data_IF_594112584693
#
_entry.id   IF_594112584693
#
_cell.length_a   1.000
_cell.length_b   1.000
_cell.length_c   1.000
_cell.angle_alpha   90.00
_cell.angle_beta   90.00
_cell.angle_gamma   90.00
#
_symmetry.space_group_name_H-M   'P 1'
#
loop_
_entity.id
_entity.type
_entity.pdbx_description
1 polymer ?
#
# COMPACT_ATOMS: atom_id res chain seq x y z
N UNK A 1 -25.31 -20.80 -17.25
CA UNK A 1 -24.08 -20.28 -17.33
C UNK A 1 -23.59 -19.27 -17.54
N UNK A 2 -22.73 -19.28 -17.11
CA UNK A 2 -21.89 -17.90 -16.51
C UNK A 2 -21.12 -17.23 -17.65
N UNK A 3 -21.61 -15.96 -18.09
CA UNK A 3 -21.10 -15.26 -19.23
C UNK A 3 -19.73 -14.74 -18.81
N UNK A 4 -18.59 -15.36 -20.09
CA UNK A 4 -17.53 -14.78 -20.19
C UNK A 4 -17.08 -13.47 -20.01
N UNK A 5 -16.07 -12.99 -19.70
CA UNK A 5 -15.53 -11.83 -19.96
C UNK A 5 -15.27 -11.54 -21.35
N UNK A 6 -16.04 -10.59 -21.83
CA UNK A 6 -16.15 -9.81 -23.44
C UNK A 6 -15.08 -8.77 -23.19
N UNK A 7 -13.96 -8.74 -23.71
CA UNK A 7 -13.20 -7.87 -24.02
C UNK A 7 -13.87 -6.72 -24.53
N UNK A 8 -13.93 -5.31 -24.60
CA UNK A 8 -14.34 -4.06 -25.46
C UNK A 8 -13.99 -5.00 -27.02
N UNK A 9 -15.08 -4.78 -27.53
CA UNK A 9 -15.78 -5.80 -28.89
C UNK A 9 -15.27 -4.25 -30.20
N UNK A 10 -15.14 -3.33 -29.42
CA UNK A 10 -14.30 -2.49 -30.40
C UNK A 10 -13.58 -1.00 -29.71
N UNK A 11 -12.26 -0.97 -29.64
CA UNK A 11 -11.63 0.20 -29.06
C UNK A 11 -11.49 1.26 -30.19
N UNK A 12 -11.89 2.53 -29.83
CA UNK A 12 -11.78 3.35 -30.61
C UNK A 12 -10.20 3.41 -31.66
N UNK A 13 -10.27 3.46 -32.91
CA UNK A 13 -8.66 3.40 -33.70
C UNK A 13 -8.17 4.73 -33.28
N UNK A 14 -6.86 4.60 -32.75
CA UNK A 14 -5.91 5.58 -32.78
C UNK A 14 -5.08 5.54 -33.98
N UNK A 15 -4.94 6.94 -34.33
CA UNK A 15 -4.16 6.91 -35.05
C UNK A 15 -2.97 6.94 -35.29
N UNK A 16 -1.97 5.82 -36.33
CA UNK A 16 -0.77 5.65 -35.70
C UNK A 16 0.53 6.35 -35.94
N UNK A 17 0.75 6.29 -35.03
CA UNK A 17 2.45 7.33 -35.21
C UNK A 17 3.48 6.40 -33.89
N UNK A 18 4.48 6.26 -34.95
CA UNK A 18 5.77 5.54 -34.64
C UNK A 18 6.44 6.11 -33.24
N UNK A 19 6.52 4.97 -32.12
CA UNK A 19 7.25 5.09 -30.95
C UNK A 19 9.03 5.49 -31.12
N UNK A 20 9.26 6.28 -30.02
CA UNK A 20 10.53 6.89 -29.78
C UNK A 20 11.33 5.52 -29.90
N UNK A 21 12.56 5.52 -30.47
CA UNK A 21 13.16 4.27 -30.23
C UNK A 21 14.49 4.73 -28.92
N UNK A 22 14.26 3.36 -28.01
CA UNK A 22 15.33 3.38 -27.17
C UNK A 22 16.62 2.81 -27.73
N UNK A 23 17.19 3.44 -27.25
CA UNK A 23 18.94 2.63 -27.61
C UNK A 23 19.77 1.76 -26.45
N UNK A 24 19.58 0.83 -26.51
CA UNK A 24 19.93 -0.22 -25.77
C UNK A 24 20.13 -1.48 -26.39
N UNK A 25 21.57 -2.19 -26.48
CA UNK A 25 21.57 -3.33 -27.48
C UNK A 25 20.59 -4.70 -26.96
N UNK A 26 20.68 -5.89 -27.54
CA UNK A 26 19.97 -6.95 -28.06
C UNK A 26 19.42 -7.36 -27.55
N UNK A 27 18.49 -7.16 -26.05
CA UNK A 27 17.54 -6.94 -25.94
C UNK A 27 16.06 -6.19 -26.53
N UNK A 28 16.89 -5.52 -27.65
CA UNK A 28 15.29 -4.54 -28.83
C UNK A 28 15.06 -5.37 -29.67
N UNK A 29 15.40 -7.05 -30.07
CA UNK A 29 14.78 -7.31 -31.15
C UNK A 29 13.66 -8.19 -30.59
N UNK A 30 13.47 -8.82 -29.89
CA UNK A 30 12.31 -9.71 -29.18
C UNK A 30 11.05 -8.44 -28.84
N UNK A 31 12.00 -7.64 -28.04
CA UNK A 31 10.57 -6.03 -27.36
C UNK A 31 10.39 -5.25 -28.81
N UNK A 32 11.02 -5.13 -29.60
CA UNK A 32 10.78 -4.13 -31.15
C UNK A 32 9.57 -5.38 -32.03
N UNK A 33 9.74 -6.70 -31.92
CA UNK A 33 8.77 -7.21 -32.68
C UNK A 33 7.45 -7.52 -31.82
N UNK A 34 7.21 -7.37 -30.72
CA UNK A 34 6.66 -7.42 -29.55
C UNK A 34 5.60 -6.11 -30.03
N UNK A 35 6.41 -5.09 -29.73
CA UNK A 35 5.78 -3.55 -30.33
C UNK A 35 5.57 -3.67 -31.58
N UNK A 36 5.88 -4.26 -32.63
CA UNK A 36 5.50 -3.80 -34.10
C UNK A 36 4.11 -4.99 -34.23
N UNK A 37 4.29 -6.21 -33.66
CA UNK A 37 3.22 -7.18 -33.44
C UNK A 37 2.02 -6.64 -32.38
N UNK A 38 1.85 -5.46 -31.48
CA UNK A 38 0.96 -4.96 -31.28
C UNK A 38 0.94 -3.53 -31.27
N UNK A 39 1.58 -3.04 -32.46
CA UNK A 39 1.41 -1.79 -32.51
C UNK A 39 0.20 -0.86 -32.81
N UNK A 40 -0.82 -2.18 -33.06
CA UNK A 40 -2.15 -1.39 -33.44
C UNK A 40 -3.10 -1.46 -32.34
N UNK A 41 -2.85 -1.86 -31.49
CA UNK A 41 -3.67 -1.88 -29.85
C UNK A 41 -2.98 -1.18 -28.39
N UNK A 42 -1.77 -0.67 -29.32
CA UNK A 42 -0.91 -0.11 -28.08
C UNK A 42 -1.46 1.95 -28.46
N UNK A 43 -1.60 1.81 -27.34
CA UNK A 43 -1.63 4.03 -27.35
C UNK A 43 -0.77 4.48 -25.92
N UNK A 44 0.14 5.45 -26.39
CA UNK A 44 0.63 6.16 -25.82
C UNK A 44 0.14 7.32 -25.35
N UNK A 45 -0.22 7.32 -23.52
CA UNK A 45 -0.50 8.48 -22.93
C UNK A 45 1.00 8.76 -21.87
N UNK A 46 1.53 9.59 -22.40
CA UNK A 46 2.52 10.24 -21.51
C UNK A 46 1.68 10.79 -20.51
N UNK A 47 1.21 11.87 -20.44
CA UNK A 47 0.06 12.27 -19.28
C UNK A 47 -0.11 11.78 -18.76
N UNK A 48 -0.11 9.90 -18.25
CA UNK A 48 0.25 9.23 -16.75
C UNK A 48 0.67 8.86 -16.08
N UNK A 49 2.07 9.55 -17.14
CA UNK A 49 3.37 9.33 -16.51
C UNK A 49 3.62 9.48 -14.92
N UNK A 50 3.08 10.77 -14.54
CA UNK A 50 3.09 11.26 -13.20
C UNK A 50 1.86 10.12 -12.08
N UNK A 51 1.74 9.59 -12.67
CA UNK A 51 -0.05 8.83 -12.04
C UNK A 51 0.94 6.96 -11.77
N UNK A 52 1.71 7.03 -12.34
CA UNK A 52 2.02 5.37 -12.27
C UNK A 52 3.24 5.16 -11.63
N UNK A 53 2.98 5.71 -10.51
CA UNK A 53 4.21 6.00 -9.50
C UNK A 53 3.70 6.34 -7.82
N UNK A 54 4.25 5.61 -6.86
CA UNK A 54 3.78 6.35 -5.43
C UNK A 54 3.54 7.46 -5.51
N UNK A 55 4.32 8.68 -6.06
CA UNK A 55 4.12 10.30 -5.65
C UNK A 55 3.37 11.01 -5.26
N UNK A 56 2.42 10.36 -5.93
CA UNK A 56 1.08 10.69 -6.08
C UNK A 56 0.24 10.68 -4.72
N UNK A 57 0.60 9.59 -4.38
CA UNK A 57 -0.26 9.03 -2.86
C UNK A 57 0.36 9.68 -1.50
N UNK A 58 1.53 10.62 -1.64
CA UNK A 58 1.94 11.28 -0.45
C UNK A 58 1.27 12.55 0.14
N UNK A 59 -0.01 13.22 -0.32
CA UNK A 59 -0.49 13.44 0.19
C UNK A 59 -2.23 13.03 0.15
N UNK A 60 -2.18 11.51 0.50
CA UNK A 60 -3.77 11.24 0.72
C UNK A 60 -3.56 10.57 1.91
N UNK A 61 -4.21 11.10 2.85
CA UNK A 61 -3.52 10.86 4.33
C UNK A 61 -3.94 9.32 4.69
N UNK A 62 -4.41 8.48 4.27
CA UNK A 62 -4.67 7.16 4.47
C UNK A 62 -3.69 6.53 3.75
N UNK A 63 -3.10 6.52 2.84
CA UNK A 63 -1.90 6.10 1.69
C UNK A 63 -0.90 6.14 1.95
N UNK A 64 -0.33 7.31 2.89
CA UNK A 64 0.95 8.01 3.35
C UNK A 64 1.41 6.83 4.45
N UNK A 65 0.36 6.50 5.02
CA UNK A 65 0.22 5.64 5.80
C UNK A 65 1.58 4.70 6.00
N UNK A 66 1.61 3.66 4.81
CA UNK A 66 2.74 2.82 4.71
C UNK A 66 3.00 2.43 3.26
N UNK A 67 4.48 3.55 2.84
CA UNK A 67 4.85 3.63 1.84
C UNK A 67 5.18 2.53 0.90
N UNK A 68 4.79 1.91 -0.31
CA UNK A 68 5.02 1.05 -0.85
C UNK A 68 5.54 1.16 -2.21
N UNK A 69 6.50 1.24 -2.53
CA UNK A 69 7.17 1.48 -3.84
C UNK A 69 6.87 1.34 -5.21
N UNK A 70 6.14 -0.12 -5.44
CA UNK A 70 5.72 -0.49 -6.61
C UNK A 70 4.56 0.35 -6.77
N UNK A 71 4.01 0.88 -5.89
CA UNK A 71 2.38 1.08 -5.91
C UNK A 71 2.27 2.58 -7.21
N UNK A 72 0.92 2.81 -7.58
CA UNK A 72 0.45 4.00 -8.54
C UNK A 72 -0.14 4.48 -7.62
N UNK A 73 -0.50 5.66 -7.98
CA UNK A 73 -1.08 6.80 -7.62
C UNK A 73 -2.70 6.52 -7.52
N UNK A 74 -3.07 6.83 -6.51
CA UNK A 74 -5.02 6.58 -6.18
C UNK A 74 -5.64 7.72 -7.35
N UNK A 75 -5.27 8.84 -7.79
CA UNK A 75 -5.23 9.49 -9.47
C UNK A 75 -5.53 8.74 -10.25
N UNK A 76 -5.01 7.66 -10.26
CA UNK A 76 -4.65 7.15 -11.53
C UNK A 76 -5.88 6.12 -11.39
N UNK A 77 -6.12 5.35 -10.53
CA UNK A 77 -7.88 4.70 -10.40
C UNK A 77 -8.57 5.35 -10.50
N UNK A 78 -8.96 6.32 -9.72
CA UNK A 78 -10.02 7.53 -10.26
C UNK A 78 -10.70 7.67 -11.80
N UNK A 79 -9.15 7.73 -12.03
CA UNK A 79 -9.14 8.29 -13.71
C UNK A 79 -9.74 7.10 -14.60
N UNK A 80 -9.28 5.94 -14.03
CA UNK A 80 -9.57 5.19 -14.81
C UNK A 80 -11.33 4.03 -14.32
N UNK A 81 -11.59 4.19 -13.29
CA UNK A 81 -12.92 4.03 -13.30
C UNK A 81 -13.83 4.87 -13.74
N UNK A 82 -13.11 5.72 -13.74
CA UNK A 82 -14.08 7.27 -14.19
C UNK A 82 -14.10 7.05 -15.96
N UNK A 83 -12.93 6.82 -16.53
CA UNK A 83 -13.27 6.27 -18.20
C UNK A 83 -14.02 5.17 -18.77
N UNK A 84 -13.66 4.42 -17.89
CA UNK A 84 -14.80 3.12 -18.00
C UNK A 84 -16.47 3.43 -17.65
N UNK A 85 -16.36 4.40 -16.55
CA UNK A 85 -17.84 4.28 -16.47
C UNK A 85 -18.43 3.58 -15.16
N UNK A 86 -17.79 3.36 -14.55
CA UNK A 86 -17.47 2.37 -13.43
C UNK A 86 -18.86 2.77 -12.27
N UNK A 87 -20.02 2.41 -12.10
CA UNK A 87 -20.94 2.66 -11.31
C UNK A 87 -21.14 1.53 -9.92
N UNK A 88 -21.79 1.99 -8.65
CA UNK A 88 -21.64 0.80 -7.65
C UNK A 88 -22.63 -0.55 -8.23
N UNK A 89 -22.76 -0.72 -9.40
CA UNK A 89 -23.51 -2.12 -9.71
C UNK A 89 -22.49 -2.85 -10.79
N UNK A 90 -21.03 -2.28 -11.04
CA UNK A 90 -19.96 -2.80 -11.40
C UNK A 90 -19.13 -3.73 -10.34
N UNK A 91 -18.25 -4.04 -10.49
CA UNK A 91 -16.99 -4.66 -9.64
C UNK A 91 -16.02 -4.62 -10.18
N UNK A 92 -14.87 -4.30 -9.26
CA UNK A 92 -13.41 -4.12 -9.36
C UNK A 92 -12.88 -5.70 -9.44
N UNK A 93 -11.76 -6.13 -10.31
CA UNK A 93 -10.87 -7.37 -9.48
C UNK A 93 -9.78 -7.13 -10.14
N UNK A 94 -8.85 -6.74 -9.28
CA UNK A 94 -7.21 -6.91 -8.78
C UNK A 94 -6.54 -8.24 -8.37
N UNK A 95 -5.74 -8.82 -10.11
CA UNK A 95 -5.67 -10.18 -9.25
C UNK A 95 -3.85 -9.91 -8.75
N UNK A 96 -3.42 -8.73 -8.71
CA UNK A 96 -2.35 -7.86 -8.14
C UNK A 96 -2.08 -6.97 -7.21
N UNK A 97 -2.87 -6.93 -6.24
CA UNK A 97 -3.87 -5.81 -5.88
C UNK A 97 -2.42 -5.12 -4.39
N UNK A 98 -1.76 -5.73 -4.52
CA UNK A 98 -0.50 -5.11 -3.64
C UNK A 98 -1.13 -4.70 -2.54
N UNK A 99 -0.73 -2.97 -1.97
CA UNK A 99 -1.25 -2.60 -0.98
C UNK A 99 -2.96 -1.94 -0.95
N UNK A 100 -3.15 -2.45 -1.90
CA UNK A 100 -4.86 -1.94 -2.34
C UNK A 100 -5.07 -0.75 -2.78
N UNK A 101 -4.38 -0.08 -3.72
CA UNK A 101 -4.68 1.00 -4.03
C UNK A 101 -5.65 1.19 -4.79
N UNK A 102 -6.05 0.13 -5.67
CA UNK A 102 -7.62 -0.22 -6.18
C UNK A 102 -8.49 -0.48 -5.03
N UNK A 103 -8.33 -0.97 -4.80
CA UNK A 103 -9.62 -1.64 -3.51
C UNK A 103 -9.56 -0.12 -3.12
N UNK A 104 -9.12 0.51 -2.39
CA UNK A 104 -9.16 1.86 -1.24
C UNK A 104 -9.84 2.82 -2.77
N UNK A 105 -9.38 3.24 -3.61
CA UNK A 105 -10.11 3.84 -4.71
C UNK A 105 -11.34 3.38 -5.14
N UNK A 106 -11.72 2.48 -5.34
CA UNK A 106 -12.99 1.60 -5.87
C UNK A 106 -13.81 1.73 -4.26
N UNK A 107 -13.72 1.44 -3.24
CA UNK A 107 -14.27 2.08 -1.95
C UNK A 107 -14.80 3.43 -1.54
N UNK A 108 -13.82 4.34 -1.97
CA UNK A 108 -13.97 5.82 -2.11
C UNK A 108 -15.18 6.30 -2.66
N UNK A 109 -15.14 5.19 -4.07
CA UNK A 109 -16.46 5.68 -4.90
C UNK A 109 -17.66 4.63 -5.33
N UNK A 110 -17.97 4.04 -3.58
CA UNK A 110 -18.91 3.17 -3.56
C UNK A 110 -19.06 1.70 -4.63
N UNK A 111 -17.71 1.21 -5.05
CA UNK A 111 -17.69 0.62 -6.02
C UNK A 111 -17.03 -1.01 -5.57
N UNK A 112 -18.06 -2.23 -5.16
CA UNK A 112 -17.30 -3.35 -4.60
C UNK A 112 -16.19 -3.89 -5.60
N UNK A 113 -15.37 -4.37 -5.00
CA UNK A 113 -14.18 -4.67 -5.29
C UNK A 113 -13.53 -5.76 -4.39
N UNK A 114 -12.69 -6.85 -5.22
CA UNK A 114 -11.79 -7.72 -4.64
C UNK A 114 -10.39 -8.17 -4.98
N UNK A 115 -9.18 -7.88 -4.18
CA UNK A 115 -7.96 -8.00 -4.33
C UNK A 115 -7.14 -9.30 -4.38
N UNK A 116 -6.20 -9.73 -4.72
CA UNK A 116 -5.71 -11.01 -4.65
C UNK A 116 -3.96 -10.57 -4.76
N UNK A 117 -3.42 -10.73 -4.00
CA UNK A 117 -1.85 -10.72 -3.88
C UNK A 117 -1.35 -11.72 -2.95
N UNK A 118 0.08 -12.14 -3.06
CA UNK A 118 0.92 -13.72 -2.87
C UNK A 118 1.50 -12.76 -1.28
N UNK A 119 1.73 -11.52 -0.99
CA UNK A 119 2.53 -11.00 0.37
C UNK A 119 1.17 -10.79 1.43
N UNK A 120 1.58 -11.64 2.34
CA UNK A 120 0.13 -11.43 3.27
C UNK A 120 0.32 -9.93 3.92
N UNK A 121 1.53 -9.27 4.05
CA UNK A 121 1.57 -7.79 4.69
C UNK A 121 0.85 -6.53 3.83
N UNK A 122 0.87 -7.26 2.34
CA UNK A 122 0.34 -6.56 1.39
C UNK A 122 -1.65 -6.86 1.25
N UNK A 123 -1.79 -8.10 1.30
CA UNK A 123 -3.49 -8.15 1.65
C UNK A 123 -3.67 -7.40 3.35
N UNK A 124 -3.11 -7.60 4.12
CA UNK A 124 -3.51 -7.13 5.17
C UNK A 124 -3.13 -5.52 5.13
N UNK A 125 -2.75 -4.90 4.48
CA UNK A 125 -3.21 -3.22 4.18
C UNK A 125 -4.31 -3.11 3.76
N UNK A 126 -4.12 -3.97 2.13
CA UNK A 126 -5.14 -3.79 1.31
C UNK A 126 -6.60 -3.95 1.71
N UNK A 127 -6.26 -4.86 2.90
CA UNK A 127 -7.82 -5.18 3.79
C UNK A 127 -8.40 -4.20 4.83
N UNK A 128 -7.23 -3.35 5.14
CA UNK A 128 -7.50 -2.50 6.59
C UNK A 128 -7.40 -1.07 5.62
N UNK A 129 -7.11 -0.98 4.62
CA UNK A 129 -7.26 0.78 3.92
C UNK A 129 -8.61 1.21 4.75
N UNK A 130 -9.29 0.64 3.83
CA UNK A 130 -11.30 0.83 3.65
C UNK A 130 -12.12 0.96 4.75
N UNK A 131 -11.75 0.20 5.97
CA UNK A 131 -12.37 0.43 6.90
C UNK A 131 -12.06 1.96 7.69
N UNK A 132 -11.25 2.50 7.41
CA UNK A 132 -10.98 3.97 7.86
C UNK A 132 -12.21 4.81 6.80
N UNK A 133 -13.00 4.67 5.93
CA UNK A 133 -14.07 4.92 5.54
C UNK A 133 -15.24 5.06 6.34
N UNK A 134 -15.21 3.78 6.97
CA UNK A 134 -16.30 3.27 8.38
C UNK A 134 -16.43 3.80 9.58
N UNK A 135 -15.02 4.27 10.28
CA UNK A 135 -15.21 4.48 11.31
C UNK A 135 -15.68 5.98 11.44
N UNK A 136 -15.70 6.04 13.06
CA UNK A 136 -16.31 7.86 13.21
C UNK A 136 -15.15 8.59 13.30
N UNK A 137 -15.90 9.72 13.29
CA UNK A 137 -14.91 11.11 13.38
C UNK A 137 -14.16 10.91 14.67
N UNK A 138 -12.93 10.84 15.24
CA UNK A 138 -12.48 10.80 16.67
C UNK A 138 -12.50 9.50 17.39
N UNK A 139 -12.73 8.51 16.68
CA UNK A 139 -13.00 6.86 17.62
C UNK A 139 -11.42 6.17 17.14
N UNK A 140 -10.68 6.57 16.48
CA UNK A 140 -9.19 5.93 16.51
C UNK A 140 -8.24 7.07 17.44
N UNK A 141 -8.70 8.20 17.39
CA UNK A 141 -8.00 8.98 18.66
C UNK A 141 -8.60 8.63 20.22
N UNK A 142 -9.94 8.03 20.45
CA UNK A 142 -10.70 7.63 21.56
C UNK A 142 -9.66 6.86 22.02
N UNK A 143 -9.58 5.43 20.78
CA UNK A 143 -9.07 3.76 20.89
C UNK A 143 -7.52 4.56 21.60
N UNK A 144 -6.77 5.27 20.84
CA UNK A 144 -5.48 5.65 21.40
C UNK A 144 -5.15 5.98 22.93
N UNK A 145 -5.70 6.98 23.18
CA UNK A 145 -5.82 7.62 24.85
C UNK A 145 -6.17 6.19 25.63
N UNK A 146 -7.35 5.73 25.23
CA UNK A 146 -7.22 4.49 26.30
C UNK A 146 -6.34 3.15 26.44
N UNK A 147 -5.74 3.30 24.84
CA UNK A 147 -4.39 1.97 24.74
C UNK A 147 -2.98 2.86 25.62
N UNK A 148 -3.00 4.32 25.98
CA UNK A 148 -1.89 4.75 26.04
C UNK A 148 -2.09 4.99 27.67
N UNK A 149 -3.19 4.50 28.14
CA UNK A 149 -3.72 4.70 29.61
C UNK A 149 -3.20 3.30 30.41
N UNK A 150 -3.52 2.46 29.58
CA UNK A 150 -2.98 1.09 29.82
C UNK A 150 -1.64 0.68 29.58
N UNK A 151 -0.83 1.26 28.69
CA UNK A 151 0.33 1.30 28.38
C UNK A 151 1.50 1.10 29.94
N UNK A 152 1.47 1.14 31.01
CA UNK A 152 2.60 1.11 32.24
C UNK A 152 2.24 0.05 32.37
N UNK A 153 0.91 -0.51 32.70
CA UNK A 153 0.38 -2.17 33.02
C UNK A 153 1.02 -2.72 32.38
N UNK A 154 0.87 -3.01 31.14
CA UNK A 154 1.29 -3.44 29.97
C UNK A 154 2.69 -4.74 30.00
N UNK A 155 2.52 -6.16 30.09
CA UNK A 155 3.62 -6.84 29.74
C UNK A 155 3.62 -7.13 28.45
N UNK A 156 5.28 -6.89 28.31
CA UNK A 156 5.51 -6.83 26.63
C UNK A 156 5.40 -7.96 26.22
N UNK A 157 4.97 -7.80 24.88
CA UNK A 157 4.51 -8.70 23.71
C UNK A 157 5.78 -9.79 23.37
N UNK A 158 5.44 -11.13 22.62
CA UNK A 158 6.77 -11.92 22.52
C UNK A 158 6.99 -11.10 21.37
N UNK A 159 8.42 -11.37 20.82
CA UNK A 159 8.99 -11.09 19.47
C UNK A 159 9.78 -12.39 18.69
N UNK A 160 9.69 -12.51 17.72
CA UNK A 160 11.23 -13.07 17.40
C UNK A 160 12.30 -12.78 17.12
N UNK A 161 13.32 -12.80 18.30
CA UNK A 161 14.20 -13.09 18.81
C UNK A 161 14.98 -13.98 18.15
N UNK A 162 15.10 -15.01 16.88
CA UNK A 162 15.56 -15.79 16.56
C UNK A 162 15.93 -14.70 15.51
N UNK A 163 15.44 -13.98 14.57
CA UNK A 163 15.12 -12.92 13.68
C UNK A 163 16.57 -12.18 14.39
N UNK A 164 17.31 -12.13 13.19
CA UNK A 164 19.32 -11.83 13.23
C UNK A 164 18.93 -9.88 13.55
N UNK A 165 17.81 -9.70 12.24
CA UNK A 165 17.62 -8.16 12.13
C UNK A 165 17.11 -7.63 13.60
N UNK A 166 16.02 -8.46 14.59
CA UNK A 166 15.84 -8.07 15.77
C UNK A 166 16.47 -7.70 17.06
N UNK A 167 17.67 -8.13 16.63
CA UNK A 167 18.77 -7.76 18.07
C UNK A 167 19.59 -6.78 17.26
N UNK A 168 19.56 -6.18 16.38
CA UNK A 168 20.05 -4.99 15.92
C UNK A 168 19.45 -3.65 15.81
N UNK A 169 18.30 -3.62 15.47
CA UNK A 169 17.33 -2.73 14.49
C UNK A 169 16.88 -1.77 15.47
N UNK A 170 16.74 -1.95 16.57
CA UNK A 170 16.08 -0.96 18.02
C UNK A 170 17.10 -1.02 18.84
N UNK A 171 16.80 -0.06 19.61
CA UNK A 171 17.19 0.57 20.70
C UNK A 171 17.13 -0.41 21.91
N UNK A 172 17.34 -1.03 22.80
CA UNK A 172 15.95 -1.78 23.90
C UNK A 172 15.53 -1.11 24.89
N UNK A 173 15.20 0.41 24.68
CA UNK A 173 14.01 0.88 25.62
C UNK A 173 13.38 1.21 24.12
N UNK A 174 13.17 1.88 23.64
CA UNK A 174 12.43 1.79 22.07
C UNK A 174 11.86 0.28 21.54
N UNK A 175 12.54 -0.83 21.64
CA UNK A 175 11.83 -2.10 21.63
C UNK A 175 10.87 -2.71 22.64
N UNK A 176 11.42 -2.25 23.94
CA UNK A 176 10.77 -2.59 25.03
C UNK A 176 9.02 -1.75 25.00
N UNK A 177 8.83 -0.08 24.82
CA UNK A 177 7.99 0.14 24.16
C UNK A 177 7.06 -0.32 23.55
N UNK A 178 7.71 -0.67 22.11
CA UNK A 178 7.38 -1.31 20.83
C UNK A 178 6.27 -2.74 20.97
N UNK A 179 7.07 -3.24 22.21
CA UNK A 179 6.18 -4.53 22.51
C UNK A 179 5.44 -4.12 23.58
N UNK A 180 5.42 -3.51 24.21
CA UNK A 180 4.12 -2.74 25.28
C UNK A 180 2.85 -2.47 24.22
N UNK A 181 2.94 -1.33 23.26
CA UNK A 181 2.27 -0.83 22.62
C UNK A 181 1.42 -2.26 21.73
N UNK A 182 2.41 -3.19 21.06
CA UNK A 182 1.92 -4.16 20.14
C UNK A 182 1.08 -5.05 21.53
N UNK A 183 1.26 -5.25 22.68
CA UNK A 183 0.60 -5.83 23.70
C UNK A 183 -1.05 -5.30 24.12
N UNK A 184 -0.73 -4.03 23.96
CA UNK A 184 -2.17 -3.31 24.28
C UNK A 184 -3.14 -3.78 22.96
N UNK A 185 -2.21 -3.01 21.62
CA UNK A 185 -2.77 -3.34 20.41
C UNK A 185 -3.84 -4.92 20.10
N UNK A 186 -3.00 -5.57 20.77
CA UNK A 186 -3.14 -6.95 20.19
C UNK A 186 -4.65 -7.33 20.95
N UNK A 187 -5.11 -6.48 22.11
CA UNK A 187 -6.31 -6.80 23.04
C UNK A 187 -7.34 -6.41 22.63
N UNK A 188 -7.37 -5.33 21.21
CA UNK A 188 -8.19 -5.03 20.94
C UNK A 188 -9.39 -5.85 19.75
N UNK A 189 -10.46 -5.16 19.56
CA UNK A 189 -11.00 -6.08 18.48
C UNK A 189 -10.95 -5.37 17.25
N UNK A 190 -11.42 -6.30 16.13
CA UNK A 190 -11.75 -5.72 14.65
C UNK A 190 -12.57 -5.02 14.29
N UNK A 191 -12.86 -3.97 13.75
CA UNK A 191 -11.67 -3.66 13.02
C UNK A 191 -10.62 -2.50 13.81
N UNK A 192 -10.84 -2.06 14.68
CA UNK A 192 -9.73 -1.72 15.15
C UNK A 192 -8.23 -1.88 15.61
N UNK A 193 -8.29 -3.12 15.97
CA UNK A 193 -7.13 -3.70 16.18
C UNK A 193 -6.44 -4.29 15.02
N UNK A 194 -7.15 -4.05 13.06
CA UNK A 194 -6.08 -4.03 12.13
C UNK A 194 -5.54 -2.48 12.16
N UNK A 195 -6.72 -1.58 12.11
CA UNK A 195 -6.28 0.04 12.11
C UNK A 195 -4.93 -0.15 12.98
N UNK A 196 -5.09 -0.27 14.03
CA UNK A 196 -3.79 0.02 15.05
C UNK A 196 -2.66 -0.83 14.81
N UNK A 197 -2.60 -1.35 14.32
CA UNK A 197 -1.57 -2.74 13.63
C UNK A 197 -1.07 -2.11 12.39
N UNK A 198 -2.06 -1.46 11.35
CA UNK A 198 -1.61 -0.70 10.15
C UNK A 198 -0.83 0.71 11.29
N UNK A 199 -0.97 0.91 11.99
CA UNK A 199 -0.30 2.34 12.17
C UNK A 199 1.18 1.78 13.30
N UNK A 200 0.73 0.43 13.87
CA UNK A 200 2.24 0.38 14.52
C UNK A 200 2.91 0.34 13.67
N UNK A 201 2.78 -0.93 11.98
CA UNK A 201 3.68 -1.20 11.28
C UNK A 201 4.37 0.08 10.82
N UNK A 202 3.44 1.17 10.22
CA UNK A 202 3.92 2.57 9.47
C UNK A 202 4.90 2.73 10.56
N UNK A 203 4.96 2.89 11.96
CA UNK A 203 6.21 3.79 12.78
C UNK A 203 7.23 2.44 13.48
N UNK A 204 7.26 1.18 12.74
CA UNK A 204 8.48 0.62 12.94
C UNK A 204 9.92 0.86 12.25
N UNK A 205 9.63 2.07 10.94
CA UNK A 205 10.75 2.23 10.28
C UNK A 205 11.54 3.40 11.14
N UNK A 206 10.40 4.47 11.34
CA UNK A 206 10.92 5.73 12.17
C UNK A 206 11.88 5.32 13.65
N UNK A 207 11.22 4.37 14.40
CA UNK A 207 11.68 4.01 15.79
C UNK A 207 12.47 2.64 15.70
N UNK A 208 13.04 2.90 14.66
CA UNK A 208 14.06 1.80 14.23
C UNK A 208 15.51 2.09 14.02
N UNK A 209 16.50 2.10 14.32
CA UNK A 209 18.10 2.39 13.34
C UNK A 209 18.23 1.79 12.24
N UNK A 210 17.12 1.24 11.35
CA UNK A 210 17.08 1.06 10.05
C UNK A 210 16.69 2.10 9.27
N UNK A 211 16.59 2.08 8.15
CA UNK A 211 15.75 2.21 6.45
C UNK A 211 15.89 1.27 5.44
N UNK A 212 14.83 1.86 4.71
CA UNK A 212 14.48 0.90 3.28
C UNK A 212 15.31 1.47 2.37
N UNK A 213 16.45 0.52 1.57
CA UNK A 213 16.89 0.76 0.90
C UNK A 213 16.82 -0.31 -0.30
N UNK A 214 16.15 0.30 -1.43
CA UNK A 214 16.09 -0.79 -2.33
C UNK A 214 14.60 -1.65 -2.03
N UNK A 215 15.44 -3.18 -2.16
CA UNK A 215 14.84 -4.30 -1.49
C UNK A 215 15.37 -4.44 -0.26
N UNK A 216 16.45 -4.05 0.07
CA UNK A 216 17.21 -4.25 1.54
C UNK A 216 16.67 -3.49 2.84
N UNK A 217 17.60 -4.27 3.97
CA UNK A 217 17.12 -3.03 5.00
C UNK A 217 18.88 -2.51 5.27
N UNK A 218 19.29 -1.04 5.30
CA UNK A 218 20.00 -0.90 5.73
C UNK A 218 20.11 0.07 7.30
N UNK A 219 20.97 -0.86 8.00
CA UNK A 219 21.48 -0.34 9.64
C UNK A 219 22.16 1.14 9.63
N UNK A 220 21.65 2.09 10.08
CA UNK A 220 22.43 3.69 10.57
C UNK A 220 22.19 3.73 11.36
N UNK A 221 23.43 3.62 12.40
CA UNK A 221 24.06 3.40 13.77
C UNK A 221 23.28 4.66 14.65
N UNK A 222 23.44 5.62 13.92
CA UNK A 222 23.60 7.25 14.22
C UNK A 222 22.22 7.93 13.99
N UNK A 223 20.89 7.12 13.81
CA UNK A 223 19.74 7.08 13.47
C UNK A 223 18.98 7.95 14.74
N UNK A 224 18.93 8.91 14.59
CA UNK A 224 17.64 9.73 15.56
C UNK A 224 16.54 8.75 15.63
N UNK A 225 15.91 8.25 16.47
CA UNK A 225 14.96 7.09 16.46
C UNK A 225 13.80 7.85 17.28
N UNK A 226 12.44 7.65 16.64
CA UNK A 226 11.68 8.38 17.05
C UNK A 226 10.83 7.74 18.23
N UNK A 227 10.49 8.33 19.46
CA UNK A 227 9.47 7.51 20.46
C UNK A 227 8.45 6.89 19.91
N UNK A 228 8.10 5.65 20.48
CA UNK A 228 6.53 4.88 19.84
C UNK A 228 5.39 6.02 19.75
N UNK A 229 5.19 5.89 21.25
CA UNK A 229 4.32 7.19 21.61
C UNK A 229 3.73 8.27 21.04
N UNK A 230 4.86 9.05 20.60
CA UNK A 230 4.93 10.17 19.95
C UNK A 230 4.74 9.56 17.87
N UNK A 231 5.10 8.81 17.60
CA UNK A 231 5.02 8.94 16.31
C UNK A 231 3.87 7.67 16.50
N UNK A 232 2.99 7.57 16.74
CA UNK A 232 1.55 6.87 16.94
C UNK A 232 0.35 7.67 16.85
N UNK A 233 0.64 9.05 17.89
CA UNK A 233 0.02 9.68 17.80
C UNK A 233 -0.42 10.84 16.72
#
# INVERSE_FOLDING_TARGET
MPKQLTFLENPPRAESVRAAAYSGGDRCAERQQLEEKFADRLREEPGLGSLVSYVGNKDVPVLRLYRYKEAFAFRFVEEFLSRFGLTKKDYVFDPFCGMGTTLFAACRNGIPSVGVDKLPIAVFVARTLPVFCTLRPGQVKEAFEKLRARLPKAAPAAVALDVAIMKVAFPPNTLLALRRWKAVIDELESPLKDVFLLLFFSILEPCSLTSKDGQFLRLIRDKEVAAPAEALA
#
